data_IF_767095691411
#
_entry.id   IF_767095691411
#
_cell.length_a   1.000
_cell.length_b   1.000
_cell.length_c   1.000
_cell.angle_alpha   90.00
_cell.angle_beta   90.00
_cell.angle_gamma   90.00
#
_symmetry.space_group_name_H-M   'P 1'
#
loop_
_entity.id
_entity.type
_entity.pdbx_description
1 polymer ?
#
# COMPACT_ATOMS: atom_id res chain seq x y z
N UNK A 1 -26.16 2.51 4.34
CA UNK A 1 -25.99 2.60 5.10
C UNK A 1 -24.33 3.36 5.58
N UNK A 2 -23.81 3.77 7.09
CA UNK A 2 -22.25 3.88 6.80
C UNK A 2 -21.50 3.62 5.65
N UNK A 3 -20.63 4.16 5.55
CA UNK A 3 -19.83 3.40 4.22
C UNK A 3 -18.51 3.04 5.67
N UNK A 4 -18.21 2.47 6.18
CA UNK A 4 -17.68 1.80 6.23
C UNK A 4 -16.04 1.55 5.61
N UNK A 5 -16.45 1.48 4.29
CA UNK A 5 -15.14 1.40 3.58
C UNK A 5 -14.71 2.74 3.62
N UNK A 6 -15.37 3.65 3.10
CA UNK A 6 -14.54 5.23 3.34
C UNK A 6 -14.40 5.91 4.59
N UNK A 7 -14.54 5.04 5.81
CA UNK A 7 -14.11 5.32 7.15
C UNK A 7 -12.57 4.71 7.16
N UNK A 8 -12.40 3.63 6.71
CA UNK A 8 -11.36 3.07 6.79
C UNK A 8 -10.31 3.68 5.81
N UNK A 9 -10.66 3.89 4.38
CA UNK A 9 -9.95 4.65 3.99
C UNK A 9 -9.18 6.00 4.41
N UNK A 10 -9.86 6.68 5.64
CA UNK A 10 -9.59 7.90 5.99
C UNK A 10 -9.15 7.33 7.08
N UNK A 11 -9.28 6.62 7.46
CA UNK A 11 -8.50 6.57 8.86
C UNK A 11 -7.24 5.66 8.91
N UNK A 12 -7.37 5.28 7.15
CA UNK A 12 -5.81 4.49 7.10
C UNK A 12 -4.77 5.56 6.48
N UNK A 13 -5.47 6.79 5.77
CA UNK A 13 -4.58 7.85 5.34
C UNK A 13 -4.61 9.02 6.74
N UNK A 14 -5.09 8.58 7.91
CA UNK A 14 -5.08 10.08 8.79
C UNK A 14 -4.24 9.18 9.92
N UNK A 15 -3.53 8.11 9.85
CA UNK A 15 -2.61 7.88 10.77
C UNK A 15 -3.33 6.82 12.07
N UNK A 16 -4.71 6.69 11.91
CA UNK A 16 -5.37 6.45 13.13
C UNK A 16 -5.35 4.83 13.56
N UNK A 17 -4.73 4.03 14.00
CA UNK A 17 -4.08 2.82 13.77
C UNK A 17 -5.62 1.86 15.17
N UNK A 18 -6.17 2.54 16.16
CA UNK A 18 -7.21 1.99 16.39
C UNK A 18 -8.36 2.16 15.80
N UNK A 19 -8.47 3.19 15.33
CA UNK A 19 -9.69 3.28 14.34
C UNK A 19 -9.44 2.24 13.15
N UNK A 20 -8.56 2.06 12.95
CA UNK A 20 -8.43 0.76 11.57
C UNK A 20 -8.74 -0.12 12.19
N UNK A 21 -8.62 -0.41 13.19
CA UNK A 21 -8.84 -1.92 14.24
C UNK A 21 -10.28 -1.96 14.27
N UNK A 22 -10.79 -0.82 15.26
CA UNK A 22 -12.23 -1.14 15.09
C UNK A 22 -13.18 -0.84 13.87
N UNK A 23 -12.56 0.00 12.65
CA UNK A 23 -13.36 -0.62 12.07
C UNK A 23 -13.38 -1.72 11.20
N UNK A 24 -12.35 -2.58 11.06
CA UNK A 24 -12.05 -3.91 10.71
C UNK A 24 -13.10 -4.66 11.66
N UNK A 25 -13.03 -4.64 12.90
CA UNK A 25 -13.45 -5.27 13.94
C UNK A 25 -15.03 -5.17 13.54
N UNK A 26 -15.89 -4.13 12.94
CA UNK A 26 -16.88 -4.13 12.79
C UNK A 26 -17.90 -4.70 11.30
N UNK A 27 -16.63 -5.00 10.65
CA UNK A 27 -16.50 -5.74 9.18
C UNK A 27 -16.72 -4.88 8.24
N UNK A 28 -15.67 -3.58 8.32
CA UNK A 28 -15.24 -2.63 7.14
C UNK A 28 -14.74 -3.88 6.02
N UNK A 29 -14.64 -3.62 4.87
CA UNK A 29 -14.48 -4.40 3.49
C UNK A 29 -12.33 -3.79 3.73
N UNK A 30 -11.52 -4.44 3.95
CA UNK A 30 -9.94 -4.24 4.06
C UNK A 30 -9.59 -3.80 2.50
N UNK A 31 -10.35 -4.15 1.39
CA UNK A 31 -10.19 -3.80 0.32
C UNK A 31 -10.86 -2.69 -0.47
N UNK A 32 -11.98 -1.94 0.62
CA UNK A 32 -12.43 -1.16 -0.07
C UNK A 32 -11.91 -0.09 -0.83
N UNK A 33 -12.28 0.60 -2.11
CA UNK A 33 -11.49 0.59 -3.30
C UNK A 33 -12.54 2.69 -3.38
N UNK A 34 -11.49 3.58 -3.49
CA UNK A 34 -12.31 5.16 -3.88
C UNK A 34 -12.77 5.17 -4.75
N UNK A 35 -12.84 6.22 -5.60
CA UNK A 35 -12.84 6.36 -6.87
C UNK A 35 -11.96 6.59 -7.86
N UNK A 36 -10.32 6.36 -7.52
CA UNK A 36 -9.45 6.26 -8.01
C UNK A 36 -9.04 4.96 -8.42
N UNK A 37 -9.64 3.91 -7.43
CA UNK A 37 -9.12 2.29 -6.98
C UNK A 37 -8.36 2.71 -6.14
N UNK A 38 -8.16 3.42 -5.34
CA UNK A 38 -7.19 3.71 -3.53
C UNK A 38 -7.63 2.36 -2.66
N UNK A 39 -6.93 1.66 -2.37
CA UNK A 39 -7.23 0.84 -1.02
C UNK A 39 -7.18 1.21 0.35
N UNK A 40 -7.40 0.97 1.26
CA UNK A 40 -6.44 1.35 2.69
C UNK A 40 -5.04 1.20 2.86
N UNK A 41 -4.50 0.02 1.99
CA UNK A 41 -3.14 -0.25 1.88
C UNK A 41 -2.77 0.75 1.03
N UNK A 42 -2.90 1.15 -0.04
CA UNK A 42 -2.66 2.18 -1.06
C UNK A 42 -1.74 3.77 -0.13
N UNK A 43 -2.98 3.99 1.17
CA UNK A 43 -3.04 4.73 1.89
C UNK A 43 -1.56 4.89 2.84
N UNK A 44 -1.92 3.53 3.39
CA UNK A 44 -0.87 3.83 4.62
C UNK A 44 0.13 3.71 4.28
N UNK A 45 0.57 3.15 2.76
CA UNK A 45 2.00 2.91 2.39
C UNK A 45 2.60 4.12 1.81
N UNK A 46 1.74 5.08 1.42
CA UNK A 46 1.71 6.49 1.20
C UNK A 46 2.16 7.64 2.14
N UNK A 47 1.34 7.25 3.16
CA UNK A 47 1.76 7.64 4.28
C UNK A 47 2.66 7.45 4.70
N UNK A 48 3.17 6.50 5.30
CA UNK A 48 4.55 5.38 6.13
C UNK A 48 3.81 5.07 7.30
N UNK A 49 2.47 4.86 7.24
CA UNK A 49 2.16 4.21 8.43
C UNK A 49 2.55 2.57 8.45
N UNK A 50 3.69 2.17 9.30
CA UNK A 50 3.89 0.73 8.98
C UNK A 50 2.79 -0.11 9.82
N UNK A 51 2.29 0.29 10.71
CA UNK A 51 1.64 -0.39 11.80
C UNK A 51 0.35 -0.99 11.17
N UNK A 52 0.02 0.73 10.54
CA UNK A 52 -1.25 -0.11 9.80
C UNK A 52 -1.31 -0.75 8.73
N UNK A 53 -0.45 -0.52 7.89
CA UNK A 53 0.10 -1.97 6.88
C UNK A 53 -0.15 -2.98 7.48
N UNK A 54 0.82 -3.55 8.59
CA UNK A 54 0.93 -5.19 9.39
C UNK A 54 -0.53 -5.12 9.35
N UNK A 55 -1.04 -4.26 9.90
CA UNK A 55 -2.21 -4.67 10.35
C UNK A 55 -3.42 -4.65 9.27
N UNK A 56 -3.47 -4.12 8.32
CA UNK A 56 -4.37 -4.32 6.83
C UNK A 56 -4.31 -5.74 6.66
N UNK A 57 -3.01 -5.77 6.36
CA UNK A 57 -2.30 -7.20 5.89
C UNK A 57 -2.94 -8.38 6.45
N UNK A 58 -3.13 -8.26 8.09
CA UNK A 58 -2.94 -9.58 8.83
C UNK A 58 -4.97 -9.65 8.33
N UNK A 59 -5.24 -8.11 8.22
CA UNK A 59 -7.09 -9.01 7.81
C UNK A 59 -7.10 -9.20 6.52
N UNK A 60 -5.92 -9.23 5.55
CA UNK A 60 -6.38 -9.86 4.03
C UNK A 60 -6.22 -9.06 3.03
N UNK A 61 -5.85 -7.78 3.58
CA UNK A 61 -5.55 -6.63 2.43
C UNK A 61 -4.94 -7.55 1.15
N UNK A 62 -4.85 -6.91 -0.39
CA UNK A 62 -4.84 -7.22 -1.64
C UNK A 62 -3.71 -7.02 -1.84
N UNK A 63 -2.26 -7.49 -1.43
CA UNK A 63 -1.14 -6.62 -1.33
C UNK A 63 -0.70 -5.93 -2.53
N UNK A 64 -1.37 -6.99 -3.69
CA UNK A 64 -1.15 -6.15 -5.39
C UNK A 64 -2.11 -5.57 -6.09
N UNK A 65 -2.99 -5.23 -5.33
CA UNK A 65 -4.49 -4.22 -5.61
C UNK A 65 -3.81 -3.00 -6.40
N UNK A 66 -4.44 -2.68 -7.52
CA UNK A 66 -3.85 -1.87 -8.61
C UNK A 66 -5.12 -0.73 -8.67
N UNK A 67 -4.51 0.52 -8.57
CA UNK A 67 -5.56 1.46 -8.71
C UNK A 67 -5.50 1.58 -10.10
N UNK A 68 -6.58 3.13 -10.27
CA UNK A 68 -6.83 3.64 -11.76
C UNK A 68 -5.34 3.52 -12.61
N UNK A 69 -4.57 3.84 -12.10
CA UNK A 69 -3.27 3.71 -12.73
C UNK A 69 -2.00 3.01 -13.29
N UNK A 70 -2.55 1.50 -12.38
CA UNK A 70 -1.78 0.75 -12.25
C UNK A 70 -0.98 0.60 -11.16
N UNK A 71 -1.05 1.35 -10.23
CA UNK A 71 -0.17 1.62 -9.15
C UNK A 71 -0.82 0.37 -8.29
N UNK A 72 0.24 -0.29 -7.44
CA UNK A 72 0.27 -1.32 -6.36
C UNK A 72 0.43 -0.68 -5.29
N UNK A 73 0.30 -0.81 -3.95
CA UNK A 73 1.03 -0.41 -2.67
C UNK A 73 2.59 -0.60 -2.74
N UNK A 74 3.08 -1.56 -3.64
CA UNK A 74 4.94 -1.28 -3.61
C UNK A 74 4.92 -0.15 -4.48
N UNK A 75 4.27 0.04 -5.55
CA UNK A 75 4.89 1.03 -6.48
C UNK A 75 4.49 2.46 -5.22
N UNK A 76 3.56 2.57 -4.44
CA UNK A 76 3.62 4.14 -3.40
C UNK A 76 4.67 3.92 -2.61
N UNK A 77 4.88 2.92 -1.84
CA UNK A 77 5.94 2.45 -0.98
C UNK A 77 7.14 3.03 -1.51
N UNK A 78 7.40 2.85 -2.81
CA UNK A 78 8.44 2.90 -3.66
C UNK A 78 9.16 4.12 -3.92
N UNK A 79 7.83 5.18 -4.39
CA UNK A 79 8.11 6.17 -4.37
C UNK A 79 8.38 7.49 -3.32
N UNK A 80 7.58 6.91 -2.18
CA UNK A 80 7.43 7.98 -0.79
C UNK A 80 9.33 7.43 -0.20
N UNK A 81 9.62 6.71 -0.53
CA UNK A 81 10.67 6.17 0.23
C UNK A 81 10.34 5.26 1.70
N UNK A 82 9.19 4.53 1.77
CA UNK A 82 9.39 3.66 2.61
C UNK A 82 9.74 2.86 3.08
N UNK A 83 11.15 2.18 3.45
CA UNK A 83 12.14 1.12 2.91
C UNK A 83 11.29 -0.08 3.96
N UNK A 84 10.47 0.25 5.19
CA UNK A 84 10.65 -1.06 5.83
C UNK A 84 9.01 -1.62 5.31
N UNK A 85 8.07 -0.68 5.07
CA UNK A 85 6.94 -1.03 4.58
C UNK A 85 7.21 -1.64 2.85
N UNK A 86 8.28 -1.27 2.03
CA UNK A 86 8.47 -1.99 0.93
C UNK A 86 9.00 -3.68 1.51
N UNK A 87 9.81 -3.56 2.60
CA UNK A 87 10.09 -5.17 2.89
C UNK A 87 8.86 -5.87 2.90
N UNK A 88 8.08 -5.10 4.12
CA UNK A 88 6.82 -6.46 4.69
C UNK A 88 5.93 -6.45 3.08
N UNK A 89 6.04 -5.23 2.67
CA UNK A 89 4.98 -5.67 1.51
C UNK A 89 5.24 -7.25 0.52
N UNK A 90 7.05 -6.82 -0.03
CA UNK A 90 7.72 -7.77 -0.37
C UNK A 90 7.50 -9.24 0.52
N UNK A 91 7.19 -9.72 1.66
CA UNK A 91 6.87 -10.42 2.40
C UNK A 91 5.89 -11.23 1.90
N UNK A 92 4.89 -10.00 1.98
CA UNK A 92 3.43 -10.72 1.95
C UNK A 92 3.18 -10.82 0.63
N UNK A 93 4.21 -10.87 -0.43
CA UNK A 93 3.75 -11.27 -1.86
C UNK A 93 3.72 -10.30 -2.43
N UNK A 94 4.27 -9.34 -2.17
CA UNK A 94 4.10 -8.21 -3.59
C UNK A 94 4.82 -8.48 -4.30
N UNK A 95 4.41 -8.24 -5.98
CA UNK A 95 4.60 -8.35 -7.26
C UNK A 95 5.39 -7.51 -7.58
N UNK A 96 7.32 -7.56 -7.73
CA UNK A 96 8.49 -6.52 -7.76
C UNK A 96 7.92 -5.87 -8.88
N UNK A 97 7.43 -6.90 -10.14
CA UNK A 97 7.77 -6.94 -11.23
C UNK A 97 6.16 -5.92 -11.98
N UNK A 98 5.69 -5.86 -10.60
CA UNK A 98 4.26 -4.92 -11.11
C UNK A 98 4.41 -3.75 -12.66
N UNK A 99 3.74 -3.40 -13.02
CA UNK A 99 4.01 -2.32 -14.17
C UNK A 99 2.70 -1.52 -13.83
N UNK A 100 2.83 -0.47 -14.02
CA UNK A 100 1.62 0.46 -14.04
C UNK A 100 1.07 1.09 -15.29
N UNK A 101 0.26 1.43 -15.57
CA UNK A 101 -0.14 2.21 -16.74
C UNK A 101 1.02 2.46 -17.80
N UNK A 102 2.05 3.23 -17.71
CA UNK A 102 2.87 3.92 -18.19
C UNK A 102 4.27 2.48 -18.34
N UNK A 103 4.12 1.29 -17.83
CA UNK A 103 5.41 0.23 -17.43
C UNK A 103 5.96 0.27 -16.72
N UNK A 104 5.88 1.34 -15.92
CA UNK A 104 6.83 1.53 -14.98
C UNK A 104 6.50 0.33 -13.65
N UNK A 105 7.87 0.21 -12.96
CA UNK A 105 7.93 -0.75 -11.77
C UNK A 105 8.39 0.00 -10.78
N UNK A 106 7.97 -0.47 -9.49
CA UNK A 106 8.57 -0.29 -8.02
C UNK A 106 9.63 0.65 -8.04
N UNK A 107 10.38 -0.45 -8.31
CA UNK A 107 11.65 -0.19 -9.09
C UNK A 107 12.55 1.14 -9.48
N UNK A 108 12.10 1.17 -10.46
CA UNK A 108 12.01 2.49 -11.55
C UNK A 108 11.31 3.60 -10.66
N UNK A 109 10.46 3.74 -9.92
CA UNK A 109 9.94 4.60 -9.57
C UNK A 109 11.16 4.92 -7.85
N UNK A 110 11.62 4.02 -7.39
CA UNK A 110 12.38 4.34 -6.52
C UNK A 110 13.73 5.01 -7.08
N UNK A 111 14.08 5.11 -8.33
CA UNK A 111 15.20 4.83 -8.60
C UNK A 111 15.05 6.31 -9.19
N UNK A 112 14.00 6.44 -9.54
CA UNK A 112 13.53 8.19 -10.30
C UNK A 112 13.69 8.88 -8.84
N UNK A 113 12.78 9.11 -8.06
CA UNK A 113 12.70 9.66 -6.31
C UNK A 113 14.06 9.70 -5.74
N UNK A 114 15.11 8.58 -6.20
CA UNK A 114 16.48 8.96 -5.49
C UNK A 114 16.64 7.77 -4.03
N UNK A 115 15.16 7.21 -4.30
CA UNK A 115 15.69 6.17 -2.85
C UNK A 115 16.17 4.66 -3.29
N UNK A 116 17.57 5.07 -3.23
CA UNK A 116 18.75 3.93 -3.71
C UNK A 116 18.42 2.76 -2.95
N UNK A 117 18.70 2.73 -2.02
CA UNK A 117 18.24 1.65 -0.87
C UNK A 117 17.24 1.03 -1.04
N UNK A 118 15.95 1.43 -1.31
CA UNK A 118 14.94 0.80 -1.83
C UNK A 118 15.02 0.24 -3.29
N UNK A 119 15.67 0.96 -4.12
CA UNK A 119 15.72 0.31 -5.65
C UNK A 119 16.43 -1.26 -5.37
N UNK A 120 17.51 -0.76 -4.58
CA UNK A 120 18.33 -2.30 -4.60
C UNK A 120 17.90 -3.41 -4.12
N UNK A 121 17.13 -3.21 -2.85
CA UNK A 121 16.44 -4.11 -2.13
C UNK A 121 15.24 -4.89 -3.48
N UNK A 122 14.56 -3.89 -4.49
CA UNK A 122 13.74 -4.21 -5.25
C UNK A 122 14.33 -5.13 -6.32
N UNK A 123 15.75 -4.95 -6.85
CA UNK A 123 16.37 -5.50 -7.99
C UNK A 123 16.83 -6.50 -7.74
N UNK A 124 17.17 -7.08 -5.83
CA UNK A 124 17.94 -8.15 -5.21
C UNK A 124 16.07 -9.14 -5.21
N UNK A 125 14.86 -8.42 -5.28
CA UNK A 125 13.88 -9.39 -4.97
C UNK A 125 13.06 -10.12 -6.39
N UNK A 126 13.90 -8.95 -7.22
CA UNK A 126 13.39 -9.42 -8.70
C UNK A 126 13.38 -10.96 -9.44
#
# INVERSE_FOLDING_TARGET
>A
GSDLGSKLLYAAISGQDDEVRILLAAGADVNAKDESGQTPLHYAAFVGHLEIVEVLLKAGADVNAKDQWGHTPLHVAATFGHLEIVEVLLKAGADVNAQDTWGTTPADLAATFGHEDIAVVLQKAA
#
